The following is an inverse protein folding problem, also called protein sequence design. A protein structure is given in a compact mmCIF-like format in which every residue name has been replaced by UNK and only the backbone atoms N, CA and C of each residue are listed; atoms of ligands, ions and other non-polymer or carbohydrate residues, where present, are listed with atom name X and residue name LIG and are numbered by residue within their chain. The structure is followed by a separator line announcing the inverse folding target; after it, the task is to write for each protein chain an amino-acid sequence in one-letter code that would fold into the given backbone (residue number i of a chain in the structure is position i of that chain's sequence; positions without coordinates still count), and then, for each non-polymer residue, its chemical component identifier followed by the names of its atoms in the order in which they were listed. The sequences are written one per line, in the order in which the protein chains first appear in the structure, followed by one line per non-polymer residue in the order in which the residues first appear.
data_IF_483294160784
#
_entry.id   IF_483294160784
#
_cell.length_a   1.000
_cell.length_b   1.000
_cell.length_c   1.000
_cell.angle_alpha   90.00
_cell.angle_beta   90.00
_cell.angle_gamma   90.00
#
_symmetry.space_group_name_H-M   'P 1'
#
loop_
_entity.id
_entity.type
_entity.pdbx_description
1 polymer ?
#
# COMPACT_ATOMS: atom_id res chain seq x y z
N UNK A 1 17.71 -5.57 15.62
CA UNK A 1 17.61 -4.99 14.60
C UNK A 1 16.79 -5.25 13.91
N UNK A 2 16.83 -6.86 13.18
CA UNK A 2 16.10 -7.31 12.43
C UNK A 2 14.26 -7.85 12.55
N UNK A 3 13.77 -7.61 13.78
CA UNK A 3 12.78 -7.65 14.73
C UNK A 3 12.22 -6.78 14.27
N UNK A 4 12.70 -5.21 14.34
CA UNK A 4 12.38 -3.90 14.47
C UNK A 4 11.99 -3.56 12.11
N UNK A 5 12.86 -4.44 11.83
CA UNK A 5 12.76 -4.17 10.22
C UNK A 5 11.38 -4.73 9.61
N UNK A 6 10.92 -5.80 10.31
CA UNK A 6 9.90 -6.81 10.08
C UNK A 6 8.59 -5.93 10.63
N UNK A 7 8.72 -5.45 11.87
CA UNK A 7 7.73 -4.66 12.53
C UNK A 7 7.59 -3.67 11.56
N UNK A 8 8.21 -2.97 11.30
CA UNK A 8 7.67 -1.94 10.65
C UNK A 8 7.40 -2.12 9.00
N UNK A 9 7.87 -3.05 8.17
CA UNK A 9 7.43 -3.45 7.28
C UNK A 9 5.96 -4.39 6.96
N UNK A 10 5.53 -4.71 8.75
CA UNK A 10 4.36 -4.98 8.34
C UNK A 10 2.87 -3.89 8.25
N UNK A 11 3.58 -3.09 9.74
CA UNK A 11 2.96 -2.10 9.85
C UNK A 11 2.96 -0.94 8.88
N UNK A 12 3.62 -1.25 7.29
CA UNK A 12 3.50 -0.21 6.48
C UNK A 12 2.84 -0.78 5.34
N UNK A 13 2.90 -2.54 5.82
CA UNK A 13 1.87 -3.36 4.89
C UNK A 13 -0.01 -3.13 5.39
N UNK A 14 0.02 -2.91 6.64
CA UNK A 14 -1.40 -2.26 6.86
C UNK A 14 -1.64 -1.37 6.43
N UNK A 15 -1.10 0.22 6.49
CA UNK A 15 -1.37 1.54 5.88
C UNK A 15 -1.76 0.75 4.64
N UNK A 16 -1.00 0.35 3.35
CA UNK A 16 -1.22 0.32 2.17
C UNK A 16 -2.23 -0.83 2.17
N UNK A 17 -2.65 -1.59 2.76
CA UNK A 17 -3.97 -2.41 2.72
C UNK A 17 -4.89 -1.21 3.05
N UNK A 18 -5.35 -0.66 3.89
CA UNK A 18 -6.36 0.14 4.53
C UNK A 18 -5.97 1.40 3.04
N UNK A 19 -5.22 2.01 2.20
CA UNK A 19 -5.30 2.44 0.95
C UNK A 19 -6.03 1.87 -0.28
N UNK A 20 -5.68 1.07 -0.02
CA UNK A 20 -6.22 -0.42 -0.98
C UNK A 20 -7.38 -0.22 -1.57
N UNK A 21 -7.54 -0.70 -0.04
CA UNK A 21 -9.33 -1.06 0.08
C UNK A 21 -10.10 0.41 -0.24
N UNK A 22 -9.44 1.89 -0.03
CA UNK A 22 -10.27 3.10 -0.58
C UNK A 22 -9.70 3.38 -1.82
N UNK A 23 -8.74 2.77 -2.73
CA UNK A 23 -8.19 2.90 -4.06
C UNK A 23 -9.25 1.93 -4.80
N UNK A 24 -10.07 0.75 -4.19
CA UNK A 24 -10.86 -0.27 -4.82
C UNK A 24 -11.69 -0.10 -5.22
N UNK A 25 -12.63 0.90 -4.13
CA UNK A 25 -14.12 1.36 -4.04
C UNK A 25 -14.70 1.56 -5.62
N UNK A 26 -15.93 1.16 -5.86
CA UNK A 26 -16.63 1.44 -7.07
C UNK A 26 -17.00 3.22 -7.17
N UNK A 27 -17.36 3.89 -8.03
CA UNK A 27 -17.75 4.89 -7.84
C UNK A 27 -19.16 4.52 -7.33
N UNK A 28 -19.55 5.39 -6.88
CA UNK A 28 -21.08 5.59 -6.62
C UNK A 28 -22.01 6.19 -7.40
N UNK A 29 -22.86 5.19 -7.58
CA UNK A 29 -24.15 5.47 -8.33
C UNK A 29 -24.79 7.18 -7.66
N UNK A 30 -24.75 7.95 -6.67
CA UNK A 30 -25.29 8.91 -6.42
C UNK A 30 -24.16 10.03 -6.83
N UNK A 31 -23.07 9.70 -7.32
CA UNK A 31 -22.16 10.67 -8.25
C UNK A 31 -21.95 10.29 -9.21
N UNK A 32 -22.40 9.13 -10.07
CA UNK A 32 -22.34 9.08 -11.20
C UNK A 32 -22.82 10.06 -12.52
N UNK A 33 -22.17 10.80 -13.64
CA UNK A 33 -22.69 10.85 -14.57
C UNK A 33 -23.05 10.05 -15.74
N UNK A 34 -24.01 10.25 -16.56
CA UNK A 34 -24.26 9.64 -17.87
C UNK A 34 -22.95 9.56 -18.49
N UNK A 35 -22.33 10.83 -18.85
CA UNK A 35 -21.19 10.93 -20.04
C UNK A 35 -19.71 10.89 -18.75
N UNK A 36 -19.38 10.57 -17.21
CA UNK A 36 -18.63 10.61 -17.15
C UNK A 36 -17.67 12.00 -16.36
N UNK A 37 -18.35 13.04 -16.83
CA UNK A 37 -17.34 14.14 -16.86
C UNK A 37 -18.25 14.80 -15.53
N UNK A 38 -18.25 14.42 -15.03
CA UNK A 38 -19.00 14.96 -13.59
C UNK A 38 -18.05 15.43 -12.96
N UNK A 39 -17.82 16.68 -12.30
CA UNK A 39 -16.69 17.36 -11.60
C UNK A 39 -16.29 16.27 -9.97
N UNK A 40 -17.53 15.68 -9.78
CA UNK A 40 -16.98 14.96 -8.57
C UNK A 40 -16.89 13.77 -8.65
N UNK A 41 -17.34 12.78 -10.03
CA UNK A 41 -16.86 11.93 -10.47
C UNK A 41 -15.75 11.71 -10.65
N UNK A 42 -14.82 12.73 -11.38
CA UNK A 42 -13.65 13.21 -11.46
C UNK A 42 -12.72 13.05 -10.40
N UNK A 43 -13.29 13.94 -9.20
CA UNK A 43 -12.31 13.87 -8.39
C UNK A 43 -12.11 12.52 -7.48
N UNK A 44 -13.58 12.06 -7.29
CA UNK A 44 -13.24 10.54 -7.17
C UNK A 44 -12.45 9.60 -7.39
N UNK A 45 -12.50 9.56 -8.69
CA UNK A 45 -11.58 8.74 -9.89
C UNK A 45 -9.81 9.01 -9.32
N UNK A 46 -9.87 10.13 -9.20
CA UNK A 46 -8.31 10.50 -8.98
C UNK A 46 -8.00 10.54 -7.57
N UNK A 47 -8.99 10.42 -6.47
CA UNK A 47 -8.69 10.00 -4.89
C UNK A 47 -8.34 8.26 -5.09
N UNK A 48 -9.16 7.66 -5.94
CA UNK A 48 -9.15 6.24 -5.71
C UNK A 48 -7.66 6.02 -6.19
N UNK A 49 -7.20 6.66 -7.40
CA UNK A 49 -5.95 6.48 -8.45
C UNK A 49 -4.49 6.43 -7.29
N UNK A 50 -4.47 7.64 -6.36
CA UNK A 50 -3.70 8.07 -5.36
C UNK A 50 -4.03 7.20 -4.35
N UNK A 51 -5.12 6.72 -3.84
CA UNK A 51 -4.91 5.54 -2.61
C UNK A 51 -4.35 4.29 -3.48
N UNK A 52 -4.29 3.78 -4.66
CA UNK A 52 -4.14 2.99 -5.09
C UNK A 52 -2.45 2.63 -5.54
N UNK A 53 -2.11 4.22 -6.14
CA UNK A 53 -0.54 4.86 -5.81
C UNK A 53 -0.04 4.61 -5.22
N UNK A 54 -0.36 4.95 -3.68
CA UNK A 54 0.72 5.22 -2.45
C UNK A 54 -0.18 3.46 -1.84
N UNK A 55 -1.40 3.04 -2.24
CA UNK A 55 -1.18 1.57 -1.19
C UNK A 55 0.11 1.01 -2.42
N UNK A 56 0.22 0.86 -3.25
CA UNK A 56 1.45 -0.13 -4.13
C UNK A 56 2.69 -0.11 -3.82
N UNK A 57 3.07 1.53 -3.21
CA UNK A 57 4.23 2.30 -2.97
C UNK A 57 4.66 1.56 -1.36
N UNK A 58 3.78 1.71 -0.65
CA UNK A 58 3.90 1.63 0.73
C UNK A 58 3.86 -0.31 1.01
N UNK A 59 3.28 -0.81 0.46
CA UNK A 59 3.26 -1.89 -0.13
C UNK A 59 4.70 -3.13 -0.43
N UNK A 60 5.25 -2.33 -1.34
CA UNK A 60 6.26 -2.64 -1.99
C UNK A 60 7.45 -1.98 -0.97
N UNK A 61 7.27 -1.13 -0.35
CA UNK A 61 8.84 -0.75 0.87
C UNK A 61 8.13 -1.73 2.20
N UNK A 62 6.87 -1.46 2.11
CA UNK A 62 7.08 -3.02 3.22
C UNK A 62 7.42 -4.31 3.57
N UNK A 63 7.09 -4.61 2.32
CA UNK A 63 7.54 -6.30 1.50
C UNK A 63 9.13 -6.09 1.46
N UNK A 64 9.55 -5.07 1.12
CA UNK A 64 11.17 -5.13 1.17
C UNK A 64 12.02 -5.12 2.02
N UNK A 65 11.39 -4.16 3.09
CA UNK A 65 11.77 -4.17 4.83
C UNK A 65 11.09 -5.87 5.63
N UNK A 66 10.88 -6.26 4.88
CA UNK A 66 10.13 -7.39 5.32
C UNK A 66 11.64 -8.80 4.87
N UNK A 67 11.84 -8.52 3.71
CA UNK A 67 12.28 -9.31 2.66
C UNK A 67 13.73 -9.08 3.41
N UNK A 68 14.49 -7.64 3.56
CA UNK A 68 15.56 -7.23 4.32
C UNK A 68 15.89 -8.02 5.85
N UNK A 69 14.82 -7.93 6.21
CA UNK A 69 14.87 -8.72 8.12
C UNK A 69 14.51 -10.44 7.78
N UNK A 70 14.27 -10.79 7.04
CA UNK A 70 14.09 -12.00 7.16
C UNK A 70 15.45 -12.61 6.31
N UNK A 71 16.05 -12.00 5.50
CA UNK A 71 17.71 -12.58 4.89
C UNK A 71 18.49 -11.54 5.19
N UNK A 72 18.66 -11.18 6.00
CA UNK A 72 19.59 -9.91 6.49
C UNK A 72 20.53 -10.84 7.43
N UNK A 73 21.55 -11.56 6.92
CA UNK A 73 22.18 -12.20 7.71
C UNK A 73 23.32 -11.45 8.91
N UNK A 74 22.55 -12.60 10.17
CA UNK A 74 22.90 -12.50 11.51
C UNK A 74 24.26 -12.62 11.40
N UNK A 75 25.23 -12.04 12.73
CA UNK A 75 26.72 -12.20 12.82
C UNK A 75 26.66 -13.70 13.78
N UNK A 76 25.54 -14.45 13.28
CA UNK A 76 25.79 -16.05 14.22
C UNK A 76 25.35 -16.95 13.05
N UNK A 77 24.91 -16.41 11.83
CA UNK A 77 24.87 -17.57 10.74
C UNK A 77 26.37 -17.86 10.17
N UNK A 78 27.38 -16.91 10.17
CA UNK A 78 28.40 -17.09 9.60
C UNK A 78 29.56 -18.10 10.58
N UNK A 79 28.99 -18.96 11.04
CA UNK A 79 30.04 -19.98 12.03
C UNK A 79 29.70 -21.66 11.28
N UNK A 80 29.47 -21.44 10.30
CA UNK A 80 29.53 -22.83 9.66
C UNK A 80 30.05 -22.90 8.11
#
# INVERSE_FOLDING_TARGET
MTKALIGIGLFLSLIATILLYFGSQETPWSIQTWDGNGSKEIAFRYFREINANYSFLLMSIGFLLQLIGLFWPTKNDKKF
#
